data_IF_699517144341
#
_entry.id   IF_699517144341
#
_cell.length_a   1.000
_cell.length_b   1.000
_cell.length_c   1.000
_cell.angle_alpha   90.00
_cell.angle_beta   90.00
_cell.angle_gamma   90.00
#
_symmetry.space_group_name_H-M   'P 1'
#
loop_
_entity.id
_entity.type
_entity.pdbx_description
1 polymer ?
#
# COMPACT_ATOMS: atom_id res chain seq x y z
N UNK A 1 -8.25 -25.20 -26.22
CA UNK A 1 -7.18 -24.80 -24.82
C UNK A 1 -7.89 -24.36 -23.77
N UNK A 2 -9.06 -23.63 -23.46
CA UNK A 2 -9.57 -23.80 -22.03
C UNK A 2 -9.88 -25.00 -21.80
N UNK A 3 -10.88 -26.24 -22.50
CA UNK A 3 -11.10 -27.41 -22.14
C UNK A 3 -9.84 -28.29 -21.40
N UNK A 4 -9.03 -28.23 -22.70
CA UNK A 4 -7.63 -29.25 -21.57
C UNK A 4 -7.09 -28.65 -20.62
N UNK A 5 -7.14 -27.45 -20.18
CA UNK A 5 -6.67 -26.85 -19.18
C UNK A 5 -7.69 -27.55 -17.98
N UNK A 6 -8.63 -27.23 -17.94
CA UNK A 6 -9.28 -27.48 -16.63
C UNK A 6 -9.79 -29.17 -16.92
N UNK A 7 -9.68 -29.74 -17.88
CA UNK A 7 -9.33 -30.91 -17.44
C UNK A 7 -8.00 -32.05 -16.66
N UNK A 8 -7.15 -31.04 -17.11
CA UNK A 8 -5.99 -31.35 -16.37
C UNK A 8 -6.05 -31.36 -14.87
N UNK A 9 -6.68 -29.74 -14.51
CA UNK A 9 -7.19 -29.38 -12.98
C UNK A 9 -7.72 -30.81 -12.53
N UNK A 10 -8.76 -30.91 -13.07
CA UNK A 10 -9.88 -32.16 -12.57
C UNK A 10 -9.17 -32.78 -12.13
N UNK A 11 -8.82 -33.62 -13.41
CA UNK A 11 -7.61 -35.02 -13.04
C UNK A 11 -6.85 -34.99 -12.02
N UNK A 12 -6.33 -33.93 -11.91
CA UNK A 12 -5.19 -34.02 -10.54
C UNK A 12 -5.68 -33.29 -9.02
N UNK A 13 -7.07 -32.80 -9.09
CA UNK A 13 -8.11 -32.94 -7.80
C UNK A 13 -8.16 -34.01 -7.22
N UNK A 14 -9.16 -35.08 -8.08
CA UNK A 14 -9.18 -36.52 -8.34
C UNK A 14 -7.68 -37.23 -7.74
N UNK A 15 -6.65 -36.97 -8.33
CA UNK A 15 -6.18 -37.75 -8.09
C UNK A 15 -5.12 -37.73 -6.67
N UNK A 16 -5.35 -36.29 -6.34
CA UNK A 16 -5.39 -35.66 -4.53
C UNK A 16 -5.87 -36.19 -3.56
N UNK A 17 -7.44 -36.79 -4.09
CA UNK A 17 -8.36 -37.23 -3.25
C UNK A 17 -9.22 -35.64 -2.56
N UNK A 18 -9.17 -34.97 -3.52
CA UNK A 18 -9.64 -33.39 -3.06
C UNK A 18 -11.12 -33.58 -3.81
N UNK A 19 -12.17 -34.18 -3.23
CA UNK A 19 -13.28 -33.90 -3.24
C UNK A 19 -14.14 -32.97 -2.98
N UNK A 20 -13.89 -32.17 -2.25
CA UNK A 20 -14.26 -30.81 -1.48
C UNK A 20 -14.31 -29.47 -2.24
N UNK A 21 -15.44 -28.26 -2.40
CA UNK A 21 -14.71 -26.89 -2.25
C UNK A 21 -13.33 -26.34 -2.27
N UNK A 22 -12.40 -26.54 -3.37
CA UNK A 22 -11.60 -26.10 -2.54
C UNK A 22 -10.51 -24.58 -3.81
N UNK A 23 -10.32 -23.79 -2.78
CA UNK A 23 -9.18 -22.49 -3.89
C UNK A 23 -7.91 -23.22 -4.65
N UNK A 24 -8.11 -22.91 -5.52
CA UNK A 24 -6.60 -23.12 -6.60
C UNK A 24 -6.05 -22.31 -7.13
N UNK A 25 -4.72 -22.36 -6.70
CA UNK A 25 -4.20 -20.90 -7.50
C UNK A 25 -3.09 -21.24 -8.84
N UNK A 26 -3.25 -21.09 -9.73
CA UNK A 26 -2.37 -21.89 -10.43
C UNK A 26 -1.16 -20.51 -10.62
N UNK A 27 -0.02 -20.90 -9.83
CA UNK A 27 1.01 -20.47 -9.56
C UNK A 27 2.18 -19.68 -11.29
N UNK A 28 1.76 -20.66 -12.32
CA UNK A 28 2.59 -20.28 -13.18
C UNK A 28 1.58 -19.51 -13.99
N UNK A 29 0.59 -19.60 -14.20
CA UNK A 29 -0.04 -18.11 -14.71
C UNK A 29 0.18 -16.94 -13.91
N UNK A 30 -0.12 -17.00 -12.66
CA UNK A 30 -0.19 -16.05 -11.61
C UNK A 30 1.40 -15.12 -12.48
N UNK A 31 2.72 -16.14 -12.27
CA UNK A 31 4.06 -15.64 -12.62
C UNK A 31 3.94 -15.00 -14.09
N UNK A 32 3.08 -15.59 -14.68
CA UNK A 32 3.10 -14.86 -16.47
C UNK A 32 2.26 -13.55 -16.31
N UNK A 33 1.31 -13.37 -15.16
CA UNK A 33 1.00 -12.03 -15.34
C UNK A 33 1.35 -11.11 -14.29
N UNK A 34 2.14 -11.39 -13.62
CA UNK A 34 3.28 -10.82 -13.07
C UNK A 34 4.38 -9.96 -14.20
N UNK A 35 4.75 -11.36 -14.97
CA UNK A 35 5.84 -10.75 -15.72
C UNK A 35 5.00 -9.85 -17.16
N UNK A 36 3.61 -9.92 -17.28
CA UNK A 36 3.38 -9.46 -18.42
C UNK A 36 2.21 -7.67 -17.66
N UNK A 37 2.21 -7.77 -16.27
CA UNK A 37 2.30 -6.31 -15.92
C UNK A 37 3.59 -5.23 -16.04
N UNK A 38 4.71 -6.26 -15.56
CA UNK A 38 6.19 -5.87 -15.24
C UNK A 38 6.39 -5.07 -16.69
N UNK A 39 5.75 -5.56 -17.60
CA UNK A 39 6.63 -5.27 -19.56
C UNK A 39 5.38 -4.23 -19.63
N UNK A 40 4.47 -3.56 -19.17
CA UNK A 40 3.43 -3.38 -19.35
C UNK A 40 3.46 -1.66 -18.39
N UNK A 41 4.47 -1.85 -17.15
CA UNK A 41 4.55 -0.56 -16.21
C UNK A 41 5.68 0.61 -17.94
N UNK A 42 5.50 1.69 -17.32
CA UNK A 42 6.66 2.71 -17.57
C UNK A 42 7.89 2.08 -17.21
N UNK A 43 8.97 2.70 -17.61
CA UNK A 43 10.44 2.25 -17.55
C UNK A 43 10.57 2.80 -15.91
N UNK A 44 9.98 3.96 -15.45
CA UNK A 44 10.26 4.72 -13.96
C UNK A 44 9.32 4.80 -12.97
N UNK A 45 7.99 3.88 -13.58
CA UNK A 45 7.12 3.65 -12.78
C UNK A 45 7.13 2.96 -11.75
N UNK A 46 6.96 3.01 -10.69
CA UNK A 46 7.49 2.42 -9.39
C UNK A 46 6.33 1.49 -8.96
N UNK A 47 6.11 0.12 -8.94
CA UNK A 47 5.04 -0.40 -8.70
C UNK A 47 4.49 -1.01 -7.24
N UNK A 48 3.32 -0.30 -6.92
CA UNK A 48 2.86 -0.92 -5.33
C UNK A 48 1.99 -1.93 -5.83
N UNK A 49 1.93 -2.80 -4.41
CA UNK A 49 0.80 -3.88 -4.19
C UNK A 49 0.11 -3.50 -3.52
N UNK A 50 -1.49 -3.11 -3.97
CA UNK A 50 -2.47 -2.91 -2.91
C UNK A 50 -2.69 -4.23 -2.08
N UNK A 51 -2.82 -5.00 -1.26
CA UNK A 51 -3.04 -5.58 -0.28
C UNK A 51 -4.19 -5.82 0.26
N UNK A 52 -5.25 -5.11 0.20
CA UNK A 52 -6.84 -5.67 0.89
C UNK A 52 -7.05 -6.53 -0.01
N UNK A 53 -7.01 -7.23 -1.29
CA UNK A 53 -7.44 -8.01 -2.68
C UNK A 53 -6.88 -9.53 -2.04
N UNK A 54 -5.86 -9.31 -1.31
CA UNK A 54 -5.06 -10.32 -1.03
C UNK A 54 -4.51 -10.56 0.49
N UNK A 55 -5.10 -10.86 1.24
CA UNK A 55 -5.11 -11.17 2.63
C UNK A 55 -4.10 -12.25 3.05
N UNK A 56 -3.25 -12.68 2.17
CA UNK A 56 -2.54 -13.79 2.23
C UNK A 56 -0.72 -13.45 2.14
N UNK A 57 -0.36 -13.53 3.57
CA UNK A 57 1.12 -12.57 3.28
C UNK A 57 2.26 -13.59 2.32
N UNK A 58 2.37 -15.01 2.30
CA UNK A 58 3.20 -15.82 1.41
C UNK A 58 2.59 -15.71 0.26
N UNK A 59 1.60 -15.17 -0.11
CA UNK A 59 1.61 -14.98 -1.69
C UNK A 59 1.74 -13.04 -2.22
N UNK A 60 1.21 -12.83 -1.34
CA UNK A 60 1.86 -11.34 -1.27
C UNK A 60 3.53 -10.64 -1.31
N UNK A 61 4.10 -11.93 -0.41
CA UNK A 61 5.83 -12.05 -0.73
C UNK A 61 5.72 -12.64 -2.30
N UNK A 62 5.15 -13.53 -2.50
CA UNK A 62 5.72 -14.10 -3.58
C UNK A 62 5.71 -13.22 -4.96
N UNK A 63 4.49 -12.46 -4.73
CA UNK A 63 4.09 -11.46 -5.79
C UNK A 63 5.17 -10.29 -5.74
N UNK A 64 5.25 -9.90 -4.77
CA UNK A 64 6.41 -8.52 -4.41
C UNK A 64 8.14 -9.51 -4.92
N UNK A 65 8.73 -10.76 -4.54
CA UNK A 65 9.62 -11.54 -5.23
C UNK A 65 9.59 -11.00 -6.59
N UNK A 66 8.63 -12.02 -7.14
CA UNK A 66 8.27 -12.12 -8.44
C UNK A 66 8.18 -10.63 -9.27
N UNK A 67 7.49 -9.89 -9.20
CA UNK A 67 7.54 -8.29 -9.54
C UNK A 67 9.07 -7.16 -8.89
N UNK A 68 9.66 -7.71 -8.14
CA UNK A 68 10.81 -6.91 -7.88
C UNK A 68 10.31 -5.81 -6.97
N UNK A 69 9.47 -5.84 -6.11
CA UNK A 69 9.13 -4.47 -5.30
C UNK A 69 9.06 -4.64 -3.84
N UNK A 70 8.93 -4.05 -3.07
CA UNK A 70 8.87 -4.09 -1.45
C UNK A 70 7.66 -3.24 -1.36
N UNK A 71 7.19 -2.18 -2.13
CA UNK A 71 6.05 -1.42 -2.06
C UNK A 71 4.53 -2.15 -1.61
N UNK A 72 3.82 -2.04 -0.55
CA UNK A 72 2.49 -2.13 -0.47
C UNK A 72 2.04 -0.94 0.13
N UNK A 73 0.54 -1.55 0.09
CA UNK A 73 -0.44 -0.81 0.01
C UNK A 73 -1.60 -1.65 1.00
N UNK A 74 -1.03 -0.89 2.62
CA UNK A 74 -2.35 -1.64 3.76
C UNK A 74 -3.69 -0.43 3.65
N UNK A 75 -4.21 -1.31 4.41
CA UNK A 75 -5.79 -0.55 4.38
C UNK A 75 -6.66 -0.32 5.90
N UNK A 76 -5.86 -0.71 7.07
CA UNK A 76 -5.84 -0.82 8.67
C UNK A 76 -4.33 -1.07 9.21
N UNK A 77 -5.02 -0.57 10.47
CA UNK A 77 -3.47 -1.42 11.57
C UNK A 77 -3.14 -2.93 11.23
N UNK A 78 -4.27 -3.54 11.98
CA UNK A 78 -4.36 -4.98 11.87
C UNK A 78 -3.32 -5.41 10.53
N UNK A 79 -3.77 -5.00 9.15
CA UNK A 79 -3.23 -6.14 8.21
C UNK A 79 -1.41 -5.42 7.91
N UNK A 80 -1.62 -3.72 8.29
CA UNK A 80 -0.05 -3.23 8.39
C UNK A 80 0.69 -4.29 9.51
N UNK A 81 0.25 -4.03 10.66
CA UNK A 81 0.80 -5.41 11.90
C UNK A 81 1.51 -7.03 11.09
N UNK A 82 0.60 -7.26 10.55
CA UNK A 82 0.63 -8.48 9.84
C UNK A 82 1.79 -8.48 9.02
N UNK A 83 1.44 -7.54 7.79
CA UNK A 83 2.65 -7.49 6.43
C UNK A 83 4.52 -6.61 7.45
N UNK A 84 4.01 -6.12 8.74
CA UNK A 84 5.34 -6.33 8.89
C UNK A 84 6.04 -7.41 9.62
N UNK A 85 5.05 -8.01 10.33
CA UNK A 85 5.74 -9.40 10.53
C UNK A 85 5.94 -10.06 9.98
N UNK A 86 5.18 -10.77 8.78
CA UNK A 86 5.90 -11.36 7.43
C UNK A 86 6.94 -10.49 6.67
N UNK A 87 6.42 -9.59 6.40
CA UNK A 87 7.90 -9.00 5.62
C UNK A 87 8.32 -7.41 5.83
N UNK A 88 8.95 -7.56 7.09
CA UNK A 88 9.49 -6.69 7.44
C UNK A 88 10.30 -5.74 6.97
N UNK A 89 11.01 -5.63 5.52
CA UNK A 89 11.48 -4.49 4.53
C UNK A 89 10.20 -4.23 3.50
N UNK A 90 9.29 -4.61 4.28
CA UNK A 90 8.25 -4.04 3.06
C UNK A 90 8.19 -2.68 3.67
N UNK A 91 7.76 -1.38 2.35
CA UNK A 91 7.43 0.23 2.54
C UNK A 91 5.38 -0.05 2.06
N UNK A 92 5.42 0.26 3.32
CA UNK A 92 4.05 -0.03 3.60
C UNK A 92 2.94 1.84 3.53
N UNK A 93 2.56 2.07 2.39
CA UNK A 93 1.71 3.19 2.28
C UNK A 93 0.01 3.07 2.63
N UNK A 94 -0.46 3.59 3.62
CA UNK A 94 -1.80 3.30 3.86
C UNK A 94 -2.48 3.94 2.64
N UNK A 95 -3.45 3.11 2.39
CA UNK A 95 -4.17 3.74 1.21
C UNK A 95 -5.50 4.22 1.68
N UNK A 96 -5.47 4.43 2.78
CA UNK A 96 -6.79 5.12 3.55
C UNK A 96 -6.14 6.17 4.54
N UNK A 97 -6.58 7.34 5.35
CA UNK A 97 -6.35 7.91 6.18
C UNK A 97 -7.00 7.03 7.31
N UNK A 98 -5.72 6.91 8.55
CA UNK A 98 -6.35 6.51 9.62
C UNK A 98 -6.40 7.45 10.71
N UNK A 99 -7.16 6.86 11.66
CA UNK A 99 -7.15 8.00 13.03
C UNK A 99 -5.57 7.58 13.63
N UNK A 100 -5.40 8.76 14.45
CA UNK A 100 -4.16 8.87 14.95
C UNK A 100 -3.65 7.94 16.24
N UNK A 101 -4.65 7.21 16.75
CA UNK A 101 -5.14 6.74 17.82
C UNK A 101 -4.90 5.35 16.94
N UNK A 102 -5.45 5.16 16.00
CA UNK A 102 -4.83 3.41 15.04
C UNK A 102 -3.11 3.36 14.96
N UNK A 103 -2.98 4.74 14.39
CA UNK A 103 -1.10 4.76 14.43
C UNK A 103 -0.38 4.86 15.77
N UNK A 104 -0.83 5.01 16.75
CA UNK A 104 -0.24 4.92 18.04
C UNK A 104 -0.32 3.45 18.66
N UNK A 105 -1.27 2.79 18.24
CA UNK A 105 -1.44 1.76 18.69
C UNK A 105 -0.55 0.72 17.97
N UNK A 106 0.10 0.63 16.69
CA UNK A 106 0.68 0.53 16.28
C UNK A 106 2.34 -0.07 16.78
N UNK A 107 2.47 1.43 17.21
CA UNK A 107 3.80 1.63 17.75
C UNK A 107 3.91 1.17 19.71
N UNK A 108 2.93 0.54 19.90
CA UNK A 108 2.62 0.04 21.61
C UNK A 108 2.88 -1.11 21.88
N UNK A 109 3.23 -1.28 22.96
CA UNK A 109 4.55 -2.08 23.37
C UNK A 109 5.73 -2.46 22.37
N UNK A 110 6.39 -1.51 21.61
CA UNK A 110 7.42 -1.84 20.93
C UNK A 110 8.81 -1.87 21.24
N UNK A 111 9.48 -2.68 21.44
CA UNK A 111 10.78 -2.27 21.62
C UNK A 111 11.65 -1.08 20.57
N UNK A 112 12.23 -0.09 21.30
CA UNK A 112 12.57 0.86 20.23
C UNK A 112 13.47 0.34 19.07
N UNK A 113 14.23 -0.22 18.87
CA UNK A 113 14.32 -0.92 17.36
C UNK A 113 13.67 -1.12 16.79
N UNK A 114 12.23 -2.43 16.91
CA UNK A 114 10.96 -2.34 16.37
C UNK A 114 10.19 -1.13 16.18
N UNK A 115 10.44 -0.63 16.92
CA UNK A 115 9.45 1.19 16.35
C UNK A 115 10.27 1.53 15.86
N UNK A 116 11.54 2.39 15.77
CA UNK A 116 12.45 2.69 14.65
C UNK A 116 12.35 1.90 13.67
N UNK A 117 12.32 0.75 13.52
CA UNK A 117 12.18 0.05 12.21
C UNK A 117 10.32 0.25 11.36
N UNK A 118 9.56 0.30 12.11
CA UNK A 118 8.27 0.42 11.74
C UNK A 118 7.86 1.79 11.22
N UNK A 119 8.89 2.56 11.95
CA UNK A 119 8.26 4.43 11.56
C UNK A 119 9.32 4.48 10.23
N UNK A 120 10.28 3.51 9.74
CA UNK A 120 10.95 3.38 8.36
C UNK A 120 10.02 3.30 7.67
N UNK A 121 9.35 1.63 7.53
CA UNK A 121 8.54 0.80 6.85
C UNK A 121 7.20 1.57 6.25
N UNK A 122 6.50 2.41 7.92
CA UNK A 122 5.25 2.51 7.21
C UNK A 122 5.19 3.86 6.85
N UNK A 123 4.23 4.12 5.67
CA UNK A 123 3.93 5.94 5.24
C UNK A 123 2.53 6.12 5.30
N UNK A 124 2.44 7.26 6.69
CA UNK A 124 0.87 7.27 6.91
C UNK A 124 -0.03 8.28 5.85
N UNK A 125 -0.84 7.87 5.65
CA UNK A 125 -2.02 8.82 4.86
C UNK A 125 -2.63 9.40 5.48
N UNK A 126 -2.18 11.24 5.23
CA UNK A 126 -3.07 12.41 5.74
C UNK A 126 -3.93 13.07 5.07
N UNK A 127 -5.20 13.52 4.93
CA UNK A 127 -5.78 13.80 4.03
C UNK A 127 -6.40 15.36 4.93
N UNK A 128 -5.92 15.96 6.11
CA UNK A 128 -6.10 17.32 6.54
C UNK A 128 -4.79 17.82 7.35
N UNK A 129 -5.04 18.88 7.44
CA UNK A 129 -3.90 19.44 8.27
C UNK A 129 -4.41 19.19 9.88
N UNK A 130 -5.16 18.93 9.78
CA UNK A 130 -5.56 18.77 11.41
C UNK A 130 -5.14 17.59 12.04
N UNK A 131 -4.95 16.25 11.10
CA UNK A 131 -4.49 15.34 11.27
C UNK A 131 -2.98 14.92 11.12
N UNK A 132 -2.79 16.16 10.30
CA UNK A 132 -1.37 16.42 9.94
C UNK A 132 -0.65 16.70 11.79
N UNK A 133 -1.19 17.58 12.09
CA UNK A 133 -0.47 18.01 13.31
C UNK A 133 -0.88 16.93 14.74
N UNK A 134 -2.13 16.27 14.36
CA UNK A 134 -2.14 15.08 15.95
C UNK A 134 -0.86 13.81 14.88
N UNK A 135 -0.22 13.53 13.60
CA UNK A 135 0.48 12.84 13.47
C UNK A 135 1.76 13.52 14.29
N UNK A 136 2.19 14.47 13.72
CA UNK A 136 3.69 15.23 14.59
C UNK A 136 3.27 15.64 16.03
N UNK A 137 2.61 15.54 16.79
CA UNK A 137 2.39 15.35 18.10
C UNK A 137 2.80 13.86 18.45
N UNK A 138 2.02 13.05 18.16
CA UNK A 138 2.42 11.46 18.03
C UNK A 138 3.72 11.39 17.40
N UNK A 139 4.18 11.64 16.43
CA UNK A 139 5.56 11.30 16.25
C UNK A 139 6.85 12.04 16.90
N UNK A 140 6.31 13.03 18.29
CA UNK A 140 7.24 13.68 19.18
C UNK A 140 6.96 13.20 20.29
N UNK A 141 5.61 12.55 20.92
CA UNK A 141 5.66 11.12 21.91
C UNK A 141 6.31 10.33 22.04
N UNK A 142 6.60 9.45 20.47
CA UNK A 142 7.26 8.84 20.11
C UNK A 142 8.57 8.67 20.08
N UNK A 143 9.20 9.91 20.20
CA UNK A 143 10.44 10.22 19.66
C UNK A 143 11.05 9.30 18.45
N UNK A 144 10.34 9.55 17.34
CA UNK A 144 10.44 9.02 16.23
C UNK A 144 9.67 9.84 14.66
N UNK A 145 11.13 9.94 13.84
CA UNK A 145 10.66 10.85 12.31
C UNK A 145 9.69 9.70 11.67
N UNK A 146 8.05 10.21 11.48
CA UNK A 146 7.27 9.42 10.89
C UNK A 146 7.07 9.88 9.47
N UNK A 147 7.09 8.98 8.20
CA UNK A 147 6.93 9.00 7.19
C UNK A 147 5.26 9.64 6.84
N UNK A 148 5.12 10.61 5.88
CA UNK A 148 3.23 10.98 5.55
C UNK A 148 3.27 11.21 4.20
N UNK A 149 2.72 10.84 3.92
CA UNK A 149 1.95 11.22 2.44
C UNK A 149 0.37 12.21 2.54
N UNK A 150 0.98 12.94 1.86
CA UNK A 150 -0.35 13.85 2.00
C UNK A 150 -1.46 13.18 1.09
N UNK A 151 -2.81 13.04 1.02
CA UNK A 151 -3.77 12.94 0.38
C UNK A 151 -4.60 14.42 -0.22
N UNK A 152 -4.37 14.28 -1.71
CA UNK A 152 -4.62 15.38 -2.66
C UNK A 152 -6.09 15.44 -3.36
N UNK A 153 -7.32 15.66 -3.40
CA UNK A 153 -8.47 16.02 -3.76
C UNK A 153 -8.25 15.98 -5.39
N UNK A 154 -8.31 15.10 -6.12
CA UNK A 154 -8.20 15.30 -7.63
C UNK A 154 -9.36 16.04 -7.96
N UNK A 155 -10.41 16.22 -7.73
CA UNK A 155 -11.82 16.30 -8.44
C UNK A 155 -13.18 15.54 -8.15
N UNK A 156 -12.95 14.07 -6.96
CA UNK A 156 -13.41 13.29 -7.26
C UNK A 156 -14.26 13.63 -5.57
N UNK A 157 -13.72 14.52 -5.11
CA UNK A 157 -14.24 15.08 -3.44
C UNK A 157 -14.55 13.30 -2.84
N UNK A 158 -13.59 12.90 -2.63
CA UNK A 158 -13.59 11.64 -1.84
C UNK A 158 -12.72 11.51 -0.74
N UNK A 159 -11.60 12.51 -0.23
CA UNK A 159 -11.20 12.76 0.85
C UNK A 159 -9.99 13.35 0.00
N UNK A 160 -9.02 13.92 0.78
CA UNK A 160 -7.99 14.86 0.44
C UNK A 160 -8.19 16.01 0.00
N UNK A 161 -7.16 16.86 0.59
CA UNK A 161 -6.93 18.34 0.39
C UNK A 161 -7.06 18.66 -0.79
N UNK A 162 -7.83 19.66 -0.78
CA UNK A 162 -7.87 20.73 -2.18
C UNK A 162 -6.47 21.09 -2.57
N UNK A 163 -6.02 21.79 -3.39
CA UNK A 163 -5.10 22.50 -4.09
C UNK A 163 -5.66 23.94 -3.44
N UNK A 164 -4.69 24.42 -2.61
CA UNK A 164 -5.26 25.93 -2.36
C UNK A 164 -4.26 26.02 -0.58
N UNK A 165 -5.21 26.80 0.53
CA UNK A 165 -4.43 27.22 1.83
C UNK A 165 -4.35 26.06 2.79
N UNK A 166 -5.13 24.96 2.62
CA UNK A 166 -5.26 23.84 3.56
C UNK A 166 -3.78 23.37 2.92
N UNK A 167 -3.79 22.89 1.95
CA UNK A 167 -2.17 22.05 1.49
C UNK A 167 -1.21 22.99 1.61
N UNK A 168 -1.21 24.05 1.00
CA UNK A 168 -0.55 25.05 1.80
C UNK A 168 0.28 25.04 2.77
N UNK A 169 -0.31 25.22 3.64
CA UNK A 169 -0.67 25.28 5.55
C UNK A 169 0.03 23.86 5.28
N UNK A 170 0.31 22.96 5.17
CA UNK A 170 0.42 21.43 5.24
C UNK A 170 1.34 21.01 4.92
N UNK A 171 2.52 21.33 3.66
CA UNK A 171 3.40 21.91 3.27
C UNK A 171 4.28 22.86 4.01
N UNK A 172 4.00 23.73 4.49
CA UNK A 172 4.71 24.72 5.25
C UNK A 172 4.74 23.82 6.78
N UNK A 173 3.97 23.92 7.61
CA UNK A 173 3.79 22.69 8.31
C UNK A 173 5.33 21.51 8.47
N UNK A 174 4.96 20.93 7.29
CA UNK A 174 6.16 19.80 7.57
C UNK A 174 7.75 20.23 6.67
N UNK A 175 7.66 21.17 6.16
CA UNK A 175 8.82 21.71 5.85
C UNK A 175 9.74 22.02 7.56
N UNK A 176 9.11 22.70 7.97
CA UNK A 176 8.87 22.73 9.49
C UNK A 176 9.54 21.68 10.32
N UNK A 177 8.73 20.84 10.56
CA UNK A 177 8.75 19.54 11.29
C UNK A 177 9.87 18.65 11.28
N UNK A 178 10.26 18.73 12.53
CA UNK A 178 11.81 17.70 13.12
C UNK A 178 10.73 16.15 13.00
N UNK A 179 9.71 16.06 13.29
CA UNK A 179 9.40 14.53 13.41
C UNK A 179 8.35 13.91 12.69
N UNK A 180 8.31 14.79 11.13
CA UNK A 180 7.68 14.12 9.99
C UNK A 180 8.24 14.44 8.46
N UNK A 181 8.38 13.68 8.12
CA UNK A 181 8.82 13.53 6.88
C UNK A 181 7.81 13.85 5.64
N UNK A 182 7.79 14.31 4.80
CA UNK A 182 7.00 14.45 3.23
C UNK A 182 7.50 12.81 2.36
N UNK A 183 6.74 11.33 2.43
CA UNK A 183 6.76 10.79 1.56
C UNK A 183 6.57 10.51 0.22
N UNK A 184 5.36 11.68 0.12
CA UNK A 184 5.08 11.88 -1.31
C UNK A 184 3.46 12.17 -1.37
N UNK A 185 2.68 12.09 -2.38
CA UNK A 185 1.73 12.57 -2.50
C UNK A 185 0.67 11.70 -2.73
N UNK A 186 -0.90 11.34 -2.88
CA UNK A 186 -1.51 10.42 -3.22
C UNK A 186 -3.06 10.95 -3.56
N UNK A 187 -3.12 10.30 -4.61
CA UNK A 187 -4.73 11.13 -5.93
C UNK A 187 -4.74 10.16 -5.90
N UNK A 188 -6.88 9.94 -5.85
CA UNK A 188 -7.19 8.84 -6.29
C UNK A 188 -8.18 9.74 -7.22
N UNK A 189 -7.88 8.76 -8.87
CA UNK A 189 -7.95 9.36 -9.99
C UNK A 189 -8.97 7.98 -11.06
N UNK A 190 -10.14 7.47 -10.24
CA UNK A 190 -10.91 6.40 -11.43
C UNK A 190 -11.43 7.01 -12.33
N UNK A 191 -11.53 8.19 -13.04
CA UNK A 191 -11.56 8.95 -14.36
C UNK A 191 -10.67 9.45 -15.57
N UNK A 192 -9.24 9.13 -15.06
CA UNK A 192 -8.35 9.06 -15.82
C UNK A 192 -8.42 8.05 -17.13
N UNK A 193 -9.30 6.82 -16.71
CA UNK A 193 -9.09 5.87 -17.93
C UNK A 193 -10.47 6.38 -18.78
N UNK A 194 -10.97 7.05 -18.73
CA UNK A 194 -12.06 7.81 -19.80
C UNK A 194 -11.34 8.72 -20.69
N UNK A 195 -10.39 9.60 -20.28
CA UNK A 195 -9.95 10.64 -21.15
C UNK A 195 -9.40 10.20 -22.15
N UNK A 196 -9.48 10.06 -23.26
CA UNK A 196 -9.41 9.97 -24.44
C UNK A 196 -8.02 10.43 -24.66
N UNK A 197 -6.88 9.70 -25.24
CA UNK A 197 -5.49 10.09 -25.74
C UNK A 197 -5.27 11.33 -26.27
N UNK A 198 -5.36 12.43 -25.58
CA UNK A 198 -4.95 13.59 -26.05
C UNK A 198 -3.15 13.68 -25.82
N UNK A 199 -2.45 13.41 -27.23
CA UNK A 199 -1.07 12.88 -27.21
C UNK A 199 -0.96 14.18 -26.72
N UNK A 200 0.87 13.79 -26.20
CA UNK A 200 1.73 14.80 -25.92
C UNK A 200 2.66 13.96 -24.89
N UNK A 201 3.60 13.65 -25.97
CA UNK A 201 5.48 12.98 -25.54
C UNK A 201 5.31 11.52 -25.65
#
# INVERSE_FOLDING_TARGET
>A
MRAAYFTKLQKALAAADLAEPVLLLDRQRLDKNIKQLKRMLPKNMAYRIVAKSLPSAPLLKHIADKADTNRLMSFNRVMSEQILAAMPKADQLLGKPLPVAAAAALFDGLAAVKGKQAARQMQWLVDTPTRLKEYEALAAKLKLKLRVNLEIDVGLHRGGMMPGPDLEAALARLAKSKNLSLAGYLGYEPHLSKIPNIGGG
#
